data_IF_481737212731
#
_entry.id   IF_481737212731
#
_cell.length_a   1.000
_cell.length_b   1.000
_cell.length_c   1.000
_cell.angle_alpha   90.00
_cell.angle_beta   90.00
_cell.angle_gamma   90.00
#
_symmetry.space_group_name_H-M   'P 1'
#
loop_
_entity.id
_entity.type
_entity.pdbx_description
1 polymer ?
#
# COMPACT_ATOMS: atom_id res chain seq x y z
N UNK A 1 25.96 -34.55 -14.19
CA UNK A 1 25.31 -33.03 -14.35
C UNK A 1 24.51 -32.91 -13.40
N UNK A 2 24.85 -32.31 -11.94
CA UNK A 2 23.72 -32.08 -11.05
C UNK A 2 22.97 -30.69 -11.29
N UNK A 3 21.60 -30.78 -12.22
CA UNK A 3 21.05 -29.60 -11.67
C UNK A 3 20.78 -28.63 -10.60
N UNK A 4 21.46 -27.50 -11.03
CA UNK A 4 21.32 -26.52 -9.86
C UNK A 4 20.09 -26.24 -9.62
N UNK A 5 19.60 -26.65 -8.55
CA UNK A 5 17.69 -25.93 -8.27
C UNK A 5 18.39 -24.55 -6.83
N UNK A 6 17.68 -23.96 -7.83
CA UNK A 6 17.11 -22.15 -6.97
C UNK A 6 16.37 -22.41 -5.86
N UNK A 7 16.85 -22.06 -4.87
CA UNK A 7 15.81 -22.35 -3.46
C UNK A 7 15.41 -20.84 -3.21
N UNK A 8 14.44 -20.62 -3.02
CA UNK A 8 13.80 -19.40 -2.61
C UNK A 8 13.26 -19.36 -1.33
N UNK A 9 13.30 -18.83 -0.42
CA UNK A 9 13.00 -19.13 1.25
C UNK A 9 12.14 -17.93 1.53
N UNK A 10 11.01 -17.67 1.50
CA UNK A 10 9.51 -17.05 1.71
C UNK A 10 9.12 -16.58 3.41
N UNK A 11 9.44 -15.62 3.76
CA UNK A 11 8.78 -15.99 5.18
C UNK A 11 7.87 -14.66 5.66
N UNK A 12 6.80 -15.13 5.99
CA UNK A 12 5.68 -14.40 6.63
C UNK A 12 5.65 -14.31 7.64
N UNK A 13 5.61 -12.65 7.81
CA UNK A 13 5.54 -11.90 9.46
C UNK A 13 4.07 -11.26 9.95
N UNK A 14 3.99 -11.36 10.80
CA UNK A 14 2.68 -10.32 11.60
C UNK A 14 2.90 -10.06 12.67
N UNK A 15 2.69 -8.69 13.03
CA UNK A 15 2.21 -8.07 14.88
C UNK A 15 2.13 -8.99 15.77
N UNK A 16 2.45 -9.09 16.84
CA UNK A 16 1.84 -9.78 17.80
C UNK A 16 0.27 -9.83 18.14
N UNK A 17 0.27 -8.30 18.45
CA UNK A 17 -1.30 -8.24 18.79
C UNK A 17 -2.02 -8.73 17.75
N UNK A 18 -2.10 -8.49 16.41
CA UNK A 18 -2.56 -8.71 15.71
C UNK A 18 -3.22 -10.69 14.90
N UNK A 19 -1.45 -10.95 14.82
CA UNK A 19 -1.97 -12.70 15.18
C UNK A 19 -2.91 -12.96 16.79
N UNK A 20 -2.57 -12.70 17.43
CA UNK A 20 -3.39 -12.51 18.86
C UNK A 20 -4.54 -12.53 18.41
N UNK A 21 -5.45 -11.63 17.90
CA UNK A 21 -6.70 -11.31 17.49
C UNK A 21 -7.48 -12.23 16.67
N UNK A 22 -6.13 -12.66 15.27
CA UNK A 22 -6.41 -13.59 14.12
C UNK A 22 -6.76 -15.09 14.83
N UNK A 23 -6.06 -15.30 16.34
CA UNK A 23 -6.07 -16.96 17.01
C UNK A 23 -7.61 -16.79 17.69
N UNK A 24 -7.84 -15.34 18.07
CA UNK A 24 -9.36 -15.64 18.65
C UNK A 24 -10.04 -15.61 18.17
N UNK A 25 -10.27 -15.18 16.32
CA UNK A 25 -11.23 -14.90 16.13
C UNK A 25 -11.29 -16.04 15.27
N UNK A 26 -10.24 -16.95 14.98
CA UNK A 26 -10.53 -18.06 14.13
C UNK A 26 -10.81 -19.47 15.47
N UNK A 27 -11.09 -19.26 16.68
CA UNK A 27 -10.75 -20.01 17.96
C UNK A 27 -9.91 -21.38 17.55
N UNK A 28 -8.68 -21.08 16.66
CA UNK A 28 -7.26 -21.96 16.74
C UNK A 28 -6.85 -22.06 18.35
N UNK A 29 -6.17 -23.27 18.13
CA UNK A 29 -4.98 -23.62 19.23
C UNK A 29 -3.66 -23.35 18.85
N UNK A 30 -2.53 -22.88 19.40
CA UNK A 30 -1.61 -22.73 18.98
C UNK A 30 -0.78 -23.26 19.50
N UNK A 31 0.18 -24.23 18.65
CA UNK A 31 0.68 -25.64 18.89
C UNK A 31 1.77 -25.43 19.98
N UNK A 32 2.41 -24.24 20.04
CA UNK A 32 3.40 -23.74 21.24
C UNK A 32 2.64 -23.13 22.42
N UNK A 33 1.65 -23.03 22.88
CA UNK A 33 0.37 -22.53 23.26
C UNK A 33 -0.80 -23.22 23.69
N UNK A 34 -0.17 -24.60 24.12
CA UNK A 34 -1.76 -25.64 24.42
C UNK A 34 -1.83 -25.72 26.08
N UNK A 35 -0.69 -25.22 26.68
CA UNK A 35 -1.33 -25.06 28.09
C UNK A 35 -0.67 -23.76 28.73
N UNK A 36 -0.69 -22.98 27.88
CA UNK A 36 -0.51 -21.15 28.27
C UNK A 36 -1.36 -20.30 27.19
N UNK A 37 -1.17 -18.89 27.72
CA UNK A 37 -1.73 -17.90 26.87
C UNK A 37 -1.04 -18.31 25.18
N UNK A 38 -1.74 -17.50 24.41
CA UNK A 38 -1.70 -17.70 23.17
C UNK A 38 -0.18 -16.81 22.90
N UNK A 39 -0.47 -15.63 23.26
CA UNK A 39 0.61 -14.58 23.41
C UNK A 39 2.18 -14.95 23.35
N UNK A 40 2.41 -16.03 24.60
CA UNK A 40 3.69 -16.77 25.18
C UNK A 40 4.06 -17.93 23.98
N UNK A 41 2.92 -18.55 22.99
CA UNK A 41 3.21 -19.05 21.93
C UNK A 41 3.73 -18.85 21.20
N UNK A 42 2.82 -17.50 20.78
CA UNK A 42 3.58 -16.59 19.43
C UNK A 42 5.01 -15.95 19.72
N UNK A 43 4.92 -15.72 20.88
CA UNK A 43 6.68 -15.07 21.56
C UNK A 43 7.42 -16.37 21.25
N UNK A 44 7.28 -17.55 21.83
CA UNK A 44 8.23 -18.78 21.48
C UNK A 44 8.58 -18.86 20.29
N UNK A 45 7.18 -18.95 19.26
CA UNK A 45 7.46 -19.56 18.30
C UNK A 45 8.41 -18.43 17.26
N UNK A 46 8.08 -16.91 17.31
CA UNK A 46 9.30 -16.14 16.81
C UNK A 46 10.70 -16.11 17.02
N UNK A 47 10.89 -16.55 18.22
CA UNK A 47 12.27 -17.25 18.55
C UNK A 47 12.99 -18.08 17.85
N UNK A 48 11.86 -18.97 17.67
CA UNK A 48 12.20 -20.42 16.85
C UNK A 48 12.73 -20.48 15.39
N UNK A 49 12.06 -19.09 15.01
CA UNK A 49 11.74 -19.13 13.42
C UNK A 49 12.94 -17.83 13.20
N UNK A 50 13.30 -16.96 14.29
CA UNK A 50 14.15 -16.13 14.04
C UNK A 50 15.25 -16.28 12.55
N UNK A 51 16.39 -17.77 13.10
CA UNK A 51 17.26 -17.69 11.91
C UNK A 51 16.41 -18.11 10.85
N UNK A 52 15.20 -18.74 10.34
CA UNK A 52 14.32 -18.78 9.38
C UNK A 52 14.43 -17.46 8.58
N UNK A 53 13.71 -16.46 9.40
CA UNK A 53 14.02 -14.77 8.84
C UNK A 53 14.94 -14.10 8.90
N UNK A 54 16.39 -14.40 9.20
CA UNK A 54 17.24 -13.85 8.97
C UNK A 54 18.48 -14.49 7.78
N UNK A 55 17.99 -14.87 7.09
CA UNK A 55 17.89 -16.18 5.73
C UNK A 55 16.96 -15.89 4.81
N UNK A 56 15.68 -15.64 4.85
CA UNK A 56 14.86 -15.27 4.05
C UNK A 56 15.04 -14.50 2.74
N UNK A 57 15.08 -14.85 1.55
CA UNK A 57 14.90 -14.07 0.29
C UNK A 57 13.90 -12.92 0.14
N UNK A 58 12.94 -12.97 0.67
CA UNK A 58 11.48 -12.11 0.67
C UNK A 58 10.63 -12.31 2.30
N UNK A 59 10.30 -11.48 2.77
CA UNK A 59 9.53 -11.32 3.66
C UNK A 59 8.70 -10.41 3.39
N UNK A 60 7.14 -11.06 3.89
CA UNK A 60 5.99 -9.97 3.54
C UNK A 60 5.65 -10.41 5.28
N UNK A 61 5.24 -9.06 5.46
CA UNK A 61 4.54 -8.10 6.65
C UNK A 61 2.95 -8.42 6.46
N UNK A 62 2.15 -9.38 7.05
CA UNK A 62 0.79 -9.46 6.86
C UNK A 62 -0.46 -8.78 8.07
N UNK A 63 0.30 -8.06 8.63
CA UNK A 63 -0.57 -6.90 10.11
C UNK A 63 -1.78 -6.16 9.43
N UNK A 64 -1.22 -6.41 8.08
CA UNK A 64 -2.48 -5.01 7.53
C UNK A 64 -2.79 -5.37 6.27
N UNK A 65 -2.73 -6.64 5.37
CA UNK A 65 -2.53 -7.15 4.17
C UNK A 65 -4.01 -7.89 4.48
N UNK A 66 -5.02 -7.62 3.64
CA UNK A 66 -6.21 -8.59 3.30
C UNK A 66 -5.50 -9.57 2.32
N UNK A 67 -6.58 -10.66 2.69
CA UNK A 67 -6.44 -12.24 1.75
C UNK A 67 -6.08 -11.83 0.42
N UNK A 68 -6.31 -10.84 -0.04
CA UNK A 68 -6.27 -10.35 -1.51
C UNK A 68 -4.98 -9.62 -1.70
N UNK A 69 -4.57 -9.05 -0.93
CA UNK A 69 -3.42 -7.71 -0.97
C UNK A 69 -2.57 -8.97 -0.75
N UNK A 70 -2.41 -9.97 0.09
CA UNK A 70 -1.14 -11.14 0.32
C UNK A 70 -1.20 -11.69 -0.61
N UNK A 71 -2.12 -12.26 -1.30
CA UNK A 71 -2.32 -13.16 -2.70
C UNK A 71 -1.16 -12.06 -3.40
N UNK A 72 -1.08 -11.19 -4.23
CA UNK A 72 -1.13 -10.07 -4.79
C UNK A 72 0.39 -9.63 -4.71
N UNK A 73 0.50 -9.39 -3.26
CA UNK A 73 2.16 -9.47 -3.12
C UNK A 73 2.72 -10.44 -2.99
N UNK A 74 2.71 -11.94 -3.12
CA UNK A 74 3.04 -13.31 -3.01
C UNK A 74 3.71 -13.76 -4.91
N UNK A 75 1.83 -13.51 -5.71
CA UNK A 75 1.69 -13.46 -6.90
C UNK A 75 3.02 -13.04 -7.84
N UNK A 76 3.13 -11.54 -7.55
CA UNK A 76 3.79 -10.58 -8.08
C UNK A 76 5.24 -10.91 -7.77
N UNK A 77 6.24 -11.66 -6.65
CA UNK A 77 7.22 -11.75 -6.38
C UNK A 77 8.00 -13.08 -7.13
N UNK A 78 7.32 -13.82 -7.59
CA UNK A 78 7.38 -15.32 -7.90
C UNK A 78 7.18 -15.86 -9.43
N UNK A 79 6.18 -14.54 -9.76
CA UNK A 79 5.95 -15.01 -11.59
C UNK A 79 7.01 -15.05 -12.34
N UNK A 80 7.49 -15.94 -13.23
CA UNK A 80 8.51 -16.07 -14.21
C UNK A 80 8.48 -14.94 -15.27
N UNK A 81 9.66 -14.77 -15.81
CA UNK A 81 9.91 -13.72 -17.37
C UNK A 81 8.96 -14.16 -18.35
N UNK A 82 7.71 -13.15 -18.89
CA UNK A 82 6.66 -13.27 -19.27
C UNK A 82 5.63 -12.68 -18.38
N UNK A 83 5.53 -12.64 -17.06
CA UNK A 83 5.11 -12.14 -15.80
C UNK A 83 4.00 -10.69 -16.57
N UNK A 84 2.62 -10.87 -15.28
CA UNK A 84 1.94 -9.98 -15.56
C UNK A 84 2.21 -8.87 -15.61
N UNK A 85 1.79 -7.14 -15.80
CA UNK A 85 1.87 -5.99 -16.05
C UNK A 85 2.49 -5.38 -14.81
N UNK A 86 3.01 -4.68 -14.42
CA UNK A 86 2.88 -3.67 -13.68
C UNK A 86 1.91 -3.52 -12.56
N UNK A 87 1.80 -3.97 -11.52
CA UNK A 87 0.52 -3.34 -10.89
C UNK A 87 0.81 -2.33 -9.75
N UNK A 88 0.11 -1.60 -10.31
CA UNK A 88 -0.22 -0.27 -9.47
C UNK A 88 -1.16 0.02 -8.46
N UNK A 89 -1.00 0.41 -7.23
CA UNK A 89 -1.44 0.58 -6.27
C UNK A 89 -1.50 2.19 -6.06
N UNK A 90 -2.66 3.00 -6.20
CA UNK A 90 -2.65 4.11 -5.47
C UNK A 90 -3.38 4.34 -4.09
N UNK A 91 -2.75 5.06 -3.07
CA UNK A 91 -3.33 5.31 -1.62
C UNK A 91 -3.09 6.25 -1.27
N UNK A 92 -4.37 6.97 -0.88
CA UNK A 92 -4.36 8.22 0.01
C UNK A 92 -4.30 8.39 1.83
N UNK A 93 -3.68 9.31 2.00
CA UNK A 93 -3.35 8.93 3.23
C UNK A 93 -3.07 10.57 4.11
N UNK A 94 -3.23 10.61 5.85
CA UNK A 94 -3.28 11.37 6.31
C UNK A 94 -1.74 11.53 6.88
N UNK A 95 -0.93 12.04 6.81
CA UNK A 95 0.41 12.49 7.37
C UNK A 95 0.41 12.25 8.88
N UNK A 96 -0.69 12.89 9.76
CA UNK A 96 -1.18 12.89 11.07
C UNK A 96 -0.54 11.52 11.28
N UNK A 97 -1.12 10.12 10.66
CA UNK A 97 -1.03 9.15 10.98
C UNK A 97 0.34 7.86 10.53
N UNK A 98 1.29 9.27 10.00
CA UNK A 98 2.05 8.37 9.45
C UNK A 98 2.16 7.68 8.01
N UNK A 99 3.37 7.74 7.38
CA UNK A 99 3.53 7.38 5.99
C UNK A 99 2.91 5.46 5.54
N UNK A 100 2.40 5.29 4.84
CA UNK A 100 2.51 4.07 4.84
C UNK A 100 3.32 3.05 4.09
N UNK A 101 3.79 1.43 4.78
CA UNK A 101 5.04 1.77 5.16
C UNK A 101 5.63 0.72 3.49
N UNK A 102 3.96 0.30 2.96
CA UNK A 102 4.31 -0.24 1.54
C UNK A 102 4.88 0.57 0.16
N UNK A 103 4.52 2.48 1.02
CA UNK A 103 4.81 2.94 -0.07
C UNK A 103 6.14 3.39 -0.60
N UNK A 104 5.91 2.94 -2.26
CA UNK A 104 7.32 3.09 -2.97
C UNK A 104 7.52 4.22 -3.34
N UNK A 105 6.68 5.19 -3.38
CA UNK A 105 6.27 7.06 -4.13
C UNK A 105 5.38 7.50 -2.94
N UNK A 106 5.92 8.71 -2.55
CA UNK A 106 5.16 9.62 -1.53
C UNK A 106 5.08 10.53 -2.20
N UNK A 107 4.13 11.31 -2.16
CA UNK A 107 3.60 12.57 -3.04
C UNK A 107 2.83 13.37 -1.97
N UNK A 108 3.47 14.57 -1.49
CA UNK A 108 2.64 15.27 -0.45
C UNK A 108 2.25 16.70 -1.39
N UNK A 109 0.66 16.97 -0.68
CA UNK A 109 0.01 17.78 -1.29
C UNK A 109 -0.77 18.59 -0.48
N UNK A 110 -0.28 18.68 0.98
CA UNK A 110 -0.72 19.92 1.73
C UNK A 110 -0.16 21.18 1.65
N UNK A 111 0.29 21.58 0.09
CA UNK A 111 0.13 22.56 -0.58
C UNK A 111 -0.80 23.29 -1.56
N UNK A 112 -1.68 22.27 -1.53
CA UNK A 112 -3.00 22.76 -2.45
C UNK A 112 -3.84 23.36 -1.17
N UNK A 113 -4.86 24.12 -2.05
CA UNK A 113 -6.02 24.84 -1.30
C UNK A 113 -6.92 24.14 -0.39
N UNK A 114 -6.60 24.48 1.07
CA UNK A 114 -7.63 22.92 2.01
C UNK A 114 -8.84 23.69 2.14
N UNK A 115 -9.70 22.57 1.81
CA UNK A 115 -10.72 22.95 1.56
C UNK A 115 -11.71 22.86 3.13
N UNK A 116 -10.59 22.46 4.29
CA UNK A 116 -11.15 22.13 5.73
C UNK A 116 -12.38 23.41 6.29
N UNK A 117 -11.28 24.38 5.68
CA UNK A 117 -11.50 25.57 6.15
C UNK A 117 -13.17 26.51 5.65
N UNK A 118 -13.51 25.61 4.72
CA UNK A 118 -14.46 25.85 3.77
C UNK A 118 -16.08 25.62 4.59
N UNK A 119 -16.85 25.29 5.19
CA UNK A 119 -17.63 25.47 6.25
C UNK A 119 -18.39 24.37 5.39
N UNK A 120 -18.99 24.65 4.84
CA UNK A 120 -19.99 23.49 3.39
C UNK A 120 -18.94 22.18 2.82
N UNK A 121 -17.84 22.37 2.97
CA UNK A 121 -16.86 21.09 2.32
C UNK A 121 -16.20 20.55 3.69
N UNK A 122 -15.76 21.19 4.49
CA UNK A 122 -15.29 19.89 5.79
C UNK A 122 -16.03 18.88 6.24
N UNK A 123 -17.21 18.48 5.70
CA UNK A 123 -17.64 17.20 6.02
C UNK A 123 -17.50 15.99 4.97
N UNK A 124 -17.30 16.96 3.85
CA UNK A 124 -17.27 16.34 2.24
C UNK A 124 -15.79 15.34 2.23
N UNK A 125 -15.54 14.64 1.13
CA UNK A 125 -14.16 13.84 1.42
C UNK A 125 -13.80 14.36 -0.40
N UNK A 126 -12.88 14.04 -0.83
CA UNK A 126 -12.15 14.35 -2.44
C UNK A 126 -12.60 13.59 -3.30
N UNK A 127 -13.64 12.79 -3.19
CA UNK A 127 -14.43 11.93 -3.95
C UNK A 127 -16.39 13.04 -4.52
N UNK A 128 -15.95 13.96 -3.94
CA UNK A 128 -17.45 14.65 -3.38
C UNK A 128 -16.96 15.95 -4.88
N UNK A 129 -17.66 16.06 -5.89
CA UNK A 129 -17.46 16.84 -6.93
C UNK A 129 -17.62 18.33 -6.25
N UNK A 130 -17.99 18.62 -5.27
CA UNK A 130 -17.79 19.75 -4.89
C UNK A 130 -16.17 20.48 -3.93
N UNK A 131 -15.66 19.40 -3.43
CA UNK A 131 -14.09 19.22 -3.26
C UNK A 131 -13.19 19.25 -4.28
N UNK A 132 -13.26 18.67 -5.52
CA UNK A 132 -12.83 18.58 -6.40
C UNK A 132 -12.86 19.69 -7.31
N UNK A 133 -14.38 20.58 -7.49
CA UNK A 133 -13.82 21.86 -7.85
C UNK A 133 -13.74 23.20 -6.53
N UNK A 134 -13.62 22.73 -5.68
CA UNK A 134 -13.28 23.94 -5.26
C UNK A 134 -11.26 23.41 -5.16
N UNK A 135 -10.94 22.69 -5.08
CA UNK A 135 -9.40 22.28 -5.04
C UNK A 135 -8.93 22.75 -6.81
N UNK A 136 -9.52 22.50 -7.54
CA UNK A 136 -9.06 22.77 -8.69
C UNK A 136 -9.13 24.55 -9.16
N UNK A 137 -9.88 25.22 -8.18
CA UNK A 137 -9.33 26.75 -7.79
C UNK A 137 -8.17 27.46 -7.68
N UNK A 138 -7.32 25.96 -6.94
CA UNK A 138 -6.01 26.42 -6.36
C UNK A 138 -5.40 26.97 -8.35
N UNK A 139 -4.67 27.88 -8.61
CA UNK A 139 -3.78 28.77 -10.03
C UNK A 139 -2.66 27.48 -10.44
N UNK A 140 -2.29 26.55 -8.85
CA UNK A 140 -1.37 25.94 -9.11
C UNK A 140 -1.13 24.53 -9.58
N UNK A 141 -2.94 24.01 -9.11
CA UNK A 141 -3.47 22.39 -9.29
C UNK A 141 -2.87 22.13 -10.89
N UNK A 142 -3.61 23.11 -11.54
CA UNK A 142 -3.67 22.05 -13.19
C UNK A 142 -2.10 21.98 -13.51
N UNK A 143 -1.15 23.22 -13.22
CA UNK A 143 0.68 23.10 -13.54
C UNK A 143 1.26 21.81 -12.77
N UNK A 144 0.85 21.67 -11.67
CA UNK A 144 1.50 20.78 -10.39
C UNK A 144 0.83 19.16 -10.83
N UNK A 145 -0.47 19.41 -11.58
CA UNK A 145 -1.14 17.71 -11.99
C UNK A 145 -0.29 17.09 -13.51
N UNK A 146 -0.47 17.93 -14.00
CA UNK A 146 0.05 17.80 -15.18
C UNK A 146 1.66 17.66 -15.39
N UNK A 147 2.15 18.12 -14.77
CA UNK A 147 3.78 17.62 -13.85
C UNK A 147 3.83 16.41 -13.03
N UNK A 148 3.00 16.14 -12.40
CA UNK A 148 3.57 15.06 -11.84
C UNK A 148 2.69 13.65 -12.84
N UNK A 149 2.12 13.42 -13.72
CA UNK A 149 1.70 12.79 -14.99
C UNK A 149 2.60 12.62 -15.37
N UNK A 150 3.51 13.71 -15.87
CA UNK A 150 4.97 13.53 -16.48
C UNK A 150 5.68 13.13 -16.22
N UNK A 151 6.06 12.97 -14.65
CA UNK A 151 6.63 12.52 -14.20
C UNK A 151 7.13 10.80 -13.63
N UNK A 152 5.55 10.86 -13.60
CA UNK A 152 5.03 8.97 -13.02
C UNK A 152 4.85 8.58 -14.60
N UNK A 153 4.75 9.07 -15.71
CA UNK A 153 4.12 8.15 -16.93
C UNK A 153 5.85 7.47 -17.57
N UNK A 154 6.59 8.19 -17.36
CA UNK A 154 7.72 7.44 -18.18
C UNK A 154 8.74 6.41 -17.01
N UNK A 155 8.33 6.67 -15.38
CA UNK A 155 8.74 5.81 -14.60
C UNK A 155 8.09 4.58 -14.95
N UNK A 156 6.76 4.16 -15.23
CA UNK A 156 6.14 2.95 -15.13
C UNK A 156 7.10 1.62 -16.16
N UNK A 157 7.27 2.12 -17.41
CA UNK A 157 8.16 1.04 -18.34
C UNK A 157 9.81 0.98 -17.53
N UNK A 158 9.95 1.95 -16.65
CA UNK A 158 11.37 1.68 -16.66
C UNK A 158 11.08 0.71 -15.07
N UNK A 159 10.25 0.88 -14.49
CA UNK A 159 10.07 -0.28 -12.97
C UNK A 159 9.80 -1.49 -13.81
N UNK A 160 8.71 -1.30 -14.52
CA UNK A 160 8.64 -2.95 -15.10
C UNK A 160 9.81 -3.28 -15.55
N UNK A 161 10.80 -2.78 -16.50
CA UNK A 161 12.20 -3.07 -16.78
C UNK A 161 13.42 -3.54 -16.05
N UNK A 162 13.15 -2.67 -15.01
CA UNK A 162 14.02 -3.47 -13.40
C UNK A 162 13.47 -4.57 -12.87
N UNK A 163 12.51 -5.10 -13.24
CA UNK A 163 11.48 -6.05 -12.87
C UNK A 163 10.53 -5.60 -11.56
N UNK A 164 10.37 -4.62 -11.26
CA UNK A 164 9.62 -4.36 -10.13
C UNK A 164 8.02 -4.68 -10.68
N UNK A 165 7.35 -5.38 -9.51
CA UNK A 165 6.02 -5.72 -10.23
C UNK A 165 4.85 -5.14 -9.67
N UNK A 166 5.41 -4.86 -8.31
CA UNK A 166 4.46 -3.61 -7.66
C UNK A 166 4.73 -2.55 -7.16
N UNK A 167 4.31 -1.66 -7.64
CA UNK A 167 4.45 0.18 -7.47
C UNK A 167 3.04 0.84 -6.66
N UNK A 168 3.91 0.90 -5.53
CA UNK A 168 2.54 1.78 -4.26
C UNK A 168 2.88 3.17 -4.51
N UNK A 169 1.93 4.04 -4.81
CA UNK A 169 1.96 5.38 -4.86
C UNK A 169 1.10 5.97 -3.80
N UNK A 170 1.87 6.55 -2.66
CA UNK A 170 1.08 7.06 -1.13
C UNK A 170 0.74 8.47 -1.71
N UNK A 171 -0.11 8.94 -1.75
CA UNK A 171 -0.98 10.49 -1.77
C UNK A 171 -1.26 10.75 -0.70
N UNK A 172 -0.33 12.06 -0.19
CA UNK A 172 -0.45 12.36 1.42
C UNK A 172 -1.36 13.79 1.62
N UNK A 173 -2.25 14.29 2.61
CA UNK A 173 -2.32 14.94 2.91
C UNK A 173 -2.51 15.23 4.46
N UNK A 174 -2.96 16.51 4.87
CA UNK A 174 -2.87 16.80 6.89
C UNK A 174 -4.04 15.82 7.24
N UNK A 175 -5.21 15.44 7.01
CA UNK A 175 -6.26 15.09 7.63
C UNK A 175 -6.72 13.94 6.51
N UNK A 176 -5.89 13.48 5.71
CA UNK A 176 -6.47 12.47 4.47
C UNK A 176 -7.66 11.92 4.18
N UNK A 177 -8.85 12.79 4.27
CA UNK A 177 -9.64 13.35 3.73
C UNK A 177 -10.21 13.76 2.29
N UNK A 178 -9.40 15.12 2.14
CA UNK A 178 -9.91 15.94 1.03
C UNK A 178 -8.83 15.71 -0.36
N UNK A 179 -7.67 16.82 -0.37
CA UNK A 179 -6.69 16.91 -1.18
C UNK A 179 -6.05 15.42 -1.46
N UNK A 180 -5.58 14.95 -0.50
CA UNK A 180 -5.04 13.25 -1.02
C UNK A 180 -5.74 12.34 -1.82
N UNK A 181 -7.58 12.20 -1.33
CA UNK A 181 -7.89 11.37 -1.54
C UNK A 181 -8.49 11.91 -3.08
N UNK A 182 -8.59 13.35 -3.56
CA UNK A 182 -8.88 13.68 -4.74
C UNK A 182 -7.76 13.60 -5.67
N UNK A 183 -6.45 13.83 -5.63
CA UNK A 183 -5.02 14.06 -6.11
C UNK A 183 -5.15 12.12 -6.61
N UNK A 184 -5.43 11.05 -5.49
CA UNK A 184 -5.12 9.97 -5.82
C UNK A 184 -6.38 9.31 -6.83
N UNK A 185 -7.52 9.98 -6.93
CA UNK A 185 -8.58 9.24 -8.32
C UNK A 185 -7.82 9.70 -9.21
N UNK A 186 -7.94 11.24 -9.34
CA UNK A 186 -7.60 11.83 -10.63
C UNK A 186 -6.24 10.98 -11.10
N UNK A 187 -5.25 11.20 -10.13
CA UNK A 187 -3.59 10.00 -10.53
C UNK A 187 -4.19 8.84 -11.06
N UNK A 188 -5.03 8.04 -11.05
CA UNK A 188 -5.69 6.59 -10.70
C UNK A 188 -6.50 6.61 -12.42
N UNK A 189 -7.32 7.92 -12.63
CA UNK A 189 -7.91 8.01 -13.23
C UNK A 189 -6.86 8.62 -15.01
N UNK A 190 -6.17 9.36 -15.06
CA UNK A 190 -4.89 9.19 -15.75
C UNK A 190 -3.88 8.36 -16.44
N UNK A 191 -3.53 7.55 -15.03
CA UNK A 191 -2.86 6.43 -15.72
C UNK A 191 -4.02 5.03 -16.12
N UNK A 192 -5.47 4.93 -15.79
CA UNK A 192 -6.24 3.91 -16.54
C UNK A 192 -6.55 4.63 -18.29
N UNK A 193 -6.94 6.01 -18.17
CA UNK A 193 -6.36 6.33 -19.82
C UNK A 193 -5.43 6.01 -20.40
N UNK A 194 -4.09 5.75 -19.58
CA UNK A 194 -2.77 5.42 -20.45
C UNK A 194 -2.55 3.96 -20.78
N UNK A 195 -3.65 3.18 -20.66
CA UNK A 195 -3.92 1.98 -20.30
C UNK A 195 -3.04 1.15 -18.83
N UNK A 196 -2.94 1.92 -18.04
CA UNK A 196 -2.35 1.72 -17.32
C UNK A 196 -3.71 0.84 -15.84
N UNK A 197 -3.70 -0.22 -15.44
CA UNK A 197 -4.73 -0.67 -14.76
C UNK A 197 -4.28 -0.08 -13.05
N UNK A 198 -5.14 0.17 -12.31
CA UNK A 198 -4.73 0.94 -10.84
C UNK A 198 -5.89 0.49 -10.16
N UNK A 199 -5.48 0.03 -8.80
CA UNK A 199 -6.36 -0.12 -7.71
C UNK A 199 -5.71 1.12 -6.29
N UNK A 200 -7.14 1.95 -6.13
CA UNK A 200 -7.23 3.06 -5.61
C UNK A 200 -7.70 2.42 -3.73
N UNK A 201 -7.04 2.63 -2.93
CA UNK A 201 -7.29 2.79 -1.38
C UNK A 201 -7.60 3.82 -0.44
N UNK A 202 -8.76 4.38 -0.32
CA UNK A 202 -8.18 5.28 0.85
C UNK A 202 -7.94 5.34 2.26
N UNK A 203 -6.89 5.18 2.82
CA UNK A 203 -6.40 4.39 4.54
C UNK A 203 -7.61 5.24 5.28
N UNK A 204 -7.48 6.55 5.20
CA UNK A 204 -7.79 7.21 6.45
C UNK A 204 -9.79 8.30 6.40
N UNK A 205 -9.74 7.45 5.25
CA UNK A 205 -11.76 7.64 4.69
C UNK A 205 -12.53 6.56 4.91
N UNK A 206 -13.19 7.43 6.53
CA UNK A 206 -14.65 6.34 7.33
C UNK A 206 -15.68 6.82 7.22
#
# INVERSE_FOLDING_TARGET
KHTKIKVILIFLTCDADRLHLRFTETRRRHPLAIDRPVTDGILHERQLMAPLLDRADHVFDTSHLTVTDLRLAIDGTFTREGGPPLTISITSFAFRQGLPREADLVLDVRFLINPHYVKNLRKKSGLDEEIVSYIKTDPDFEGFFARLCAMILPLLPRYTAEGKRYLTIAVGCTGGRHRSVMVAEYLAGRLREAAHPVQVRHRDLH
#
